data_IF_458897032442
#
_entry.id   IF_458897032442
#
_cell.length_a   1.000
_cell.length_b   1.000
_cell.length_c   1.000
_cell.angle_alpha   90.00
_cell.angle_beta   90.00
_cell.angle_gamma   90.00
#
_symmetry.space_group_name_H-M   'P 1'
#
loop_
_entity.id
_entity.type
_entity.pdbx_description
1 polymer ?
#
# COMPACT_ATOMS: atom_id res chain seq x y z
N UNK A 1 42.46 18.32 -36.93
CA UNK A 1 42.13 16.90 -36.40
C UNK A 1 41.42 17.31 -35.23
N UNK A 2 40.19 17.40 -34.53
CA UNK A 2 40.01 17.85 -33.36
C UNK A 2 38.90 16.88 -33.02
N UNK A 3 39.18 15.65 -31.99
CA UNK A 3 38.47 14.99 -31.29
C UNK A 3 37.26 15.49 -30.28
N UNK A 4 36.21 15.51 -30.80
CA UNK A 4 35.29 16.35 -29.74
C UNK A 4 34.87 14.88 -28.60
N UNK A 5 35.27 15.36 -27.14
CA UNK A 5 34.77 14.04 -26.23
C UNK A 5 33.28 14.73 -26.05
N UNK A 6 32.27 13.83 -26.24
CA UNK A 6 31.28 13.68 -25.73
C UNK A 6 31.05 13.53 -24.17
N UNK A 7 30.74 14.53 -23.15
CA UNK A 7 30.81 13.96 -21.87
C UNK A 7 29.97 12.57 -21.39
N UNK A 8 30.16 11.77 -20.61
CA UNK A 8 29.86 10.42 -19.93
C UNK A 8 28.31 11.05 -19.35
N UNK A 9 27.50 10.52 -19.80
CA UNK A 9 25.78 10.56 -18.79
C UNK A 9 26.20 10.12 -17.72
N UNK A 10 26.41 10.70 -16.78
CA UNK A 10 26.49 10.40 -15.15
C UNK A 10 24.89 9.99 -14.92
N UNK A 11 24.74 8.98 -14.92
CA UNK A 11 23.66 8.70 -14.15
C UNK A 11 23.55 8.61 -12.68
N UNK A 12 23.43 9.88 -12.28
CA UNK A 12 22.61 9.96 -10.52
C UNK A 12 21.74 9.49 -10.41
N UNK A 13 21.26 8.53 -10.01
CA UNK A 13 20.18 8.34 -9.06
C UNK A 13 20.96 7.75 -7.91
N UNK A 14 20.86 8.85 -7.13
CA UNK A 14 20.71 8.99 -5.77
C UNK A 14 19.94 7.75 -5.21
N UNK A 15 19.08 7.12 -5.44
CA UNK A 15 18.02 6.30 -4.73
C UNK A 15 18.80 5.29 -3.93
N UNK A 16 18.39 6.17 -2.80
CA UNK A 16 18.74 4.44 -1.62
C UNK A 16 17.95 3.29 -2.05
N UNK A 17 18.94 2.02 -1.58
CA UNK A 17 18.23 0.71 -1.78
C UNK A 17 17.18 0.28 -1.73
N UNK A 18 16.25 0.40 -2.27
CA UNK A 18 14.92 -0.16 -1.83
C UNK A 18 14.97 -1.18 -0.94
N UNK A 19 14.21 -1.20 0.43
CA UNK A 19 14.47 -1.84 1.63
C UNK A 19 13.42 -2.94 1.32
N UNK A 20 13.43 -4.30 1.43
CA UNK A 20 12.82 -5.63 1.30
C UNK A 20 12.68 -6.13 2.36
N UNK A 21 11.28 -6.44 2.69
CA UNK A 21 11.21 -7.64 4.17
C UNK A 21 10.35 -8.67 3.54
N UNK A 22 11.46 -10.03 3.68
CA UNK A 22 10.26 -11.41 3.37
C UNK A 22 10.05 -11.65 4.68
N UNK A 23 8.74 -12.33 4.17
CA UNK A 23 7.66 -12.98 5.20
C UNK A 23 7.62 -14.04 4.79
N UNK A 24 8.60 -15.31 5.78
CA UNK A 24 8.03 -17.03 5.50
C UNK A 24 7.20 -17.33 5.25
N UNK A 25 6.48 -17.70 4.22
CA UNK A 25 4.75 -18.09 4.27
C UNK A 25 5.02 -19.67 4.01
N UNK A 26 5.92 -20.14 4.25
CA UNK A 26 5.78 -21.86 4.31
C UNK A 26 4.63 -22.76 5.17
N UNK A 27 4.43 -24.07 5.07
CA UNK A 27 3.22 -24.58 6.18
C UNK A 27 3.39 -24.52 7.72
N UNK A 28 4.76 -24.37 7.90
CA UNK A 28 5.10 -24.32 9.19
C UNK A 28 5.16 -22.76 9.94
N UNK A 29 5.41 -21.48 9.14
CA UNK A 29 5.10 -20.18 9.98
C UNK A 29 3.95 -19.83 9.28
N UNK A 30 2.99 -20.80 8.35
CA UNK A 30 1.58 -20.27 7.90
C UNK A 30 0.84 -21.12 9.39
N UNK A 31 0.91 -21.82 10.07
CA UNK A 31 0.25 -22.54 10.97
C UNK A 31 0.38 -21.80 12.12
N UNK A 32 1.47 -20.44 11.99
CA UNK A 32 1.92 -19.66 13.48
C UNK A 32 1.79 -18.27 13.20
N UNK A 33 0.60 -17.89 12.02
CA UNK A 33 0.25 -16.67 11.57
C UNK A 33 0.92 -15.54 10.92
N UNK A 34 1.58 -16.15 9.94
CA UNK A 34 2.75 -15.59 9.13
C UNK A 34 1.82 -14.73 7.82
N UNK A 35 0.55 -15.48 7.61
CA UNK A 35 0.02 -14.10 6.77
C UNK A 35 -0.75 -12.94 7.90
N UNK A 36 -0.77 -12.94 9.32
CA UNK A 36 -1.28 -11.99 9.79
C UNK A 36 -0.65 -11.16 9.85
N UNK A 37 1.05 -11.50 9.86
CA UNK A 37 2.29 -10.73 10.13
C UNK A 37 2.82 -10.10 9.09
N UNK A 38 2.73 -10.79 7.51
CA UNK A 38 2.39 -10.14 6.44
C UNK A 38 1.68 -9.22 6.04
N UNK A 39 0.33 -9.57 6.30
CA UNK A 39 -0.56 -8.15 6.25
C UNK A 39 -0.02 -6.86 7.29
N UNK A 40 0.24 -6.84 8.58
CA UNK A 40 0.71 -6.59 9.39
C UNK A 40 1.60 -5.81 8.91
N UNK A 41 2.64 -6.70 8.79
CA UNK A 41 3.89 -4.99 8.26
C UNK A 41 3.43 -4.58 6.89
N UNK A 42 2.92 -5.42 5.81
CA UNK A 42 2.85 -4.68 4.65
C UNK A 42 1.52 -2.94 4.67
N UNK A 43 0.79 -3.49 5.99
CA UNK A 43 -0.75 -2.66 6.51
C UNK A 43 0.81 -1.48 7.34
N UNK A 44 1.50 -1.69 7.72
CA UNK A 44 2.73 -0.28 8.51
C UNK A 44 3.59 -0.06 7.52
N UNK A 45 3.90 -0.99 6.62
CA UNK A 45 5.17 -0.39 6.14
C UNK A 45 4.95 0.77 5.55
N UNK A 46 6.72 2.13 5.26
CA UNK A 46 6.66 3.08 4.60
C UNK A 46 6.96 2.68 3.14
N UNK A 47 6.49 3.67 2.30
CA UNK A 47 6.21 3.52 0.90
C UNK A 47 7.63 3.05 0.37
N UNK A 48 8.75 3.33 0.96
CA UNK A 48 10.14 3.03 0.81
C UNK A 48 10.95 1.24 1.36
N UNK A 49 9.74 0.58 2.19
CA UNK A 49 9.84 -0.53 2.52
C UNK A 49 8.56 -1.42 1.47
N UNK A 50 9.43 -2.30 0.90
CA UNK A 50 8.58 -3.49 0.55
C UNK A 50 8.54 -4.64 0.74
N UNK A 51 7.44 -5.18 1.36
CA UNK A 51 6.99 -6.05 2.10
C UNK A 51 6.38 -7.46 1.09
N UNK A 52 7.55 -8.35 1.07
CA UNK A 52 6.58 -9.46 0.12
C UNK A 52 6.72 -11.01 0.71
N UNK A 53 5.57 -11.60 0.57
CA UNK A 53 5.80 -13.10 0.94
C UNK A 53 6.87 -14.09 0.36
N UNK A 54 7.63 -14.94 1.01
CA UNK A 54 8.66 -15.80 0.37
C UNK A 54 8.41 -17.52 0.87
N UNK A 55 9.52 -18.21 0.13
CA UNK A 55 9.24 -19.65 0.44
C UNK A 55 9.96 -19.84 1.47
N UNK A 56 10.22 -21.41 1.99
CA UNK A 56 11.08 -21.74 3.28
C UNK A 56 12.78 -21.00 3.26
N UNK A 57 12.83 -20.16 4.52
CA UNK A 57 14.26 -19.77 4.78
C UNK A 57 15.21 -20.62 5.38
N UNK A 58 14.75 -22.06 5.89
CA UNK A 58 15.58 -23.08 5.79
C UNK A 58 15.90 -22.64 7.09
N UNK A 59 14.85 -22.08 8.05
CA UNK A 59 15.03 -22.18 9.46
C UNK A 59 14.50 -22.36 10.26
N UNK A 60 14.21 -23.88 10.15
CA UNK A 60 13.16 -24.43 11.54
C UNK A 60 13.32 -23.93 12.92
N UNK A 61 12.33 -24.08 13.78
CA UNK A 61 12.42 -23.86 15.03
C UNK A 61 11.44 -22.67 15.99
N UNK A 62 10.80 -21.67 15.35
CA UNK A 62 9.53 -21.09 16.08
C UNK A 62 9.47 -19.99 15.03
N UNK A 63 8.71 -20.05 14.35
CA UNK A 63 8.48 -18.62 13.10
C UNK A 63 7.27 -18.12 13.54
N UNK A 64 6.32 -16.87 12.54
CA UNK A 64 7.07 -16.86 11.40
C UNK A 64 8.08 -15.89 11.28
N UNK A 65 9.56 -16.75 10.25
CA UNK A 65 10.75 -16.03 10.17
C UNK A 65 10.74 -15.16 9.07
N UNK A 66 11.66 -13.85 9.12
CA UNK A 66 11.74 -12.69 8.20
C UNK A 66 13.32 -13.15 8.10
N UNK A 67 13.34 -12.07 7.00
CA UNK A 67 14.64 -11.54 6.19
C UNK A 67 14.43 -10.34 5.60
N UNK A 68 15.25 -9.01 6.21
CA UNK A 68 15.60 -7.79 5.89
C UNK A 68 16.52 -8.01 5.01
N UNK A 69 16.81 -7.61 3.74
CA UNK A 69 17.35 -6.77 2.54
C UNK A 69 17.46 -5.72 2.56
N UNK A 70 18.41 -5.13 1.63
CA UNK A 70 20.17 -6.37 1.26
C UNK A 70 21.06 -6.52 2.25
N UNK A 71 20.69 -6.21 3.48
CA UNK A 71 21.30 -6.96 4.71
C UNK A 71 21.64 -8.42 4.83
N UNK A 72 20.99 -9.18 4.61
CA UNK A 72 20.19 -10.53 4.63
C UNK A 72 20.21 -10.77 6.38
N UNK A 73 19.67 -9.81 6.68
CA UNK A 73 19.11 -10.17 8.23
C UNK A 73 17.89 -10.71 8.80
N UNK A 74 18.40 -12.23 8.96
CA UNK A 74 17.45 -13.03 9.80
C UNK A 74 16.45 -12.77 10.61
N UNK A 75 15.43 -12.48 10.80
CA UNK A 75 14.75 -12.29 11.82
C UNK A 75 13.84 -13.45 12.58
N UNK A 76 13.91 -14.12 13.58
CA UNK A 76 12.70 -15.28 13.80
C UNK A 76 11.71 -14.93 14.54
N UNK A 77 10.62 -15.80 15.08
CA UNK A 77 9.70 -15.62 15.90
C UNK A 77 8.94 -14.68 15.95
N UNK A 78 8.58 -14.28 15.58
CA UNK A 78 7.99 -12.57 14.64
C UNK A 78 6.31 -13.48 14.40
N UNK A 79 6.07 -13.82 15.28
CA UNK A 79 4.64 -14.36 15.77
C UNK A 79 3.70 -13.40 16.02
N UNK A 80 3.88 -12.33 16.65
CA UNK A 80 2.68 -11.22 17.12
C UNK A 80 2.97 -10.17 16.26
N UNK A 81 1.53 -9.28 16.25
CA UNK A 81 1.74 -8.11 15.21
C UNK A 81 2.66 -6.79 15.72
N UNK A 82 2.25 -6.92 17.81
CA UNK A 82 3.56 -6.51 18.12
C UNK A 82 4.67 -6.39 17.69
N UNK A 83 5.33 -7.50 17.58
CA UNK A 83 6.71 -7.91 17.21
C UNK A 83 6.93 -7.62 16.01
N UNK A 84 6.12 -7.56 14.80
CA UNK A 84 6.07 -7.36 13.65
C UNK A 84 6.06 -5.99 13.49
N UNK A 85 5.53 -5.28 14.32
CA UNK A 85 5.70 -3.54 14.37
C UNK A 85 7.22 -3.24 14.58
N UNK A 86 7.55 -3.52 16.24
CA UNK A 86 8.63 -3.53 16.88
C UNK A 86 9.78 -3.54 15.54
N UNK A 87 10.04 -4.73 15.24
CA UNK A 87 10.52 -5.01 14.13
C UNK A 87 10.91 -3.84 12.67
N UNK A 88 9.46 -3.75 12.29
CA UNK A 88 9.22 -2.80 11.08
C UNK A 88 9.92 -1.05 11.84
N UNK A 89 9.43 -0.79 12.78
CA UNK A 89 10.00 0.33 13.53
C UNK A 89 11.81 0.30 13.38
N UNK A 90 12.09 -0.95 14.41
CA UNK A 90 13.70 -1.34 14.35
C UNK A 90 14.92 -0.92 13.07
N UNK A 91 13.66 -1.32 11.79
CA UNK A 91 14.59 -1.33 10.08
C UNK A 91 14.42 -0.26 9.62
N UNK A 92 13.10 0.79 9.90
CA UNK A 92 13.10 1.84 9.45
C UNK A 92 13.28 2.83 9.77
N UNK A 93 13.18 2.96 11.39
CA UNK A 93 13.14 4.04 12.34
C UNK A 93 14.56 5.07 11.89
N UNK A 94 14.24 6.66 11.87
CA UNK A 94 15.38 7.72 11.89
C UNK A 94 16.03 8.03 13.11
N UNK A 95 16.11 7.12 13.88
CA UNK A 95 16.49 7.41 15.22
C UNK A 95 15.87 8.42 15.98
N UNK A 96 14.82 8.89 15.77
CA UNK A 96 13.72 9.31 16.73
C UNK A 96 14.03 7.61 17.85
N UNK A 97 13.24 7.72 18.56
CA UNK A 97 12.61 7.05 19.84
C UNK A 97 11.66 6.15 19.53
N UNK A 98 11.42 5.19 18.54
CA UNK A 98 10.52 4.50 17.88
C UNK A 98 11.01 2.94 17.82
N UNK A 99 11.50 2.83 19.53
CA UNK A 99 11.57 1.59 20.18
C UNK A 99 10.84 2.40 21.27
N UNK A 100 9.89 2.91 21.94
CA UNK A 100 9.01 2.97 22.42
C UNK A 100 7.56 2.62 22.18
N UNK A 101 7.22 2.04 23.71
CA UNK A 101 6.25 0.76 23.53
C UNK A 101 4.65 1.76 23.28
N UNK A 102 4.92 3.40 23.51
CA UNK A 102 3.68 3.76 23.16
C UNK A 102 3.47 3.82 21.14
N UNK A 103 4.71 4.15 20.59
CA UNK A 103 4.74 4.18 18.84
C UNK A 103 4.29 2.90 18.06
N UNK A 104 4.43 1.73 19.06
CA UNK A 104 4.40 0.39 18.79
C UNK A 104 2.51 0.20 19.16
N UNK A 105 2.08 0.79 19.83
CA UNK A 105 0.56 1.07 20.24
C UNK A 105 -0.28 1.57 19.50
N UNK A 106 0.67 3.11 19.31
CA UNK A 106 -0.70 3.76 18.31
C UNK A 106 -0.33 3.21 16.93
N UNK A 107 0.57 2.88 16.04
CA UNK A 107 0.13 1.84 15.25
C UNK A 107 -0.50 0.67 14.88
N UNK A 108 -0.35 0.08 16.14
CA UNK A 108 -1.19 -0.97 16.30
C UNK A 108 -2.71 -0.47 16.38
N UNK A 109 -3.32 0.57 17.05
CA UNK A 109 -4.26 1.00 17.06
C UNK A 109 -5.11 1.88 16.15
N UNK A 110 -4.36 2.62 15.36
CA UNK A 110 -4.18 3.05 14.01
C UNK A 110 -4.29 1.72 12.99
N UNK A 111 -3.86 0.63 12.74
CA UNK A 111 -3.89 -0.46 12.18
C UNK A 111 -5.60 -1.37 12.51
N UNK A 112 -6.05 -1.20 13.70
CA UNK A 112 -6.72 -2.24 14.29
C UNK A 112 -8.09 -0.99 13.68
N UNK A 113 -8.10 0.30 13.72
CA UNK A 113 -9.01 1.20 13.48
C UNK A 113 -9.10 0.91 11.60
N UNK A 114 -8.41 1.15 11.03
CA UNK A 114 -8.31 1.02 9.31
C UNK A 114 -8.99 -0.46 9.30
N UNK A 115 -8.66 -1.45 9.53
CA UNK A 115 -9.22 -2.90 9.30
C UNK A 115 -10.90 -2.57 9.73
N UNK A 116 -11.01 -1.69 10.67
CA UNK A 116 -12.54 -1.47 11.00
C UNK A 116 -13.43 -0.95 9.95
N UNK A 117 -12.62 -0.15 9.98
CA UNK A 117 -13.26 0.98 8.57
C UNK A 117 -13.15 0.44 7.33
N UNK A 118 -12.69 -0.94 6.47
CA UNK A 118 -12.54 -2.06 5.97
C UNK A 118 -13.63 -2.76 6.16
N UNK A 119 -14.25 -3.46 7.13
CA UNK A 119 -15.17 -4.00 7.52
C UNK A 119 -16.85 -3.39 7.39
N UNK A 120 -16.29 -1.86 7.63
CA UNK A 120 -17.47 -1.18 7.40
C UNK A 120 -17.48 -0.89 5.84
N UNK A 121 -16.40 -0.30 5.20
CA UNK A 121 -16.56 -0.17 3.98
C UNK A 121 -17.40 -1.35 2.89
N UNK A 122 -16.81 -2.48 3.85
CA UNK A 122 -17.67 -3.77 2.81
C UNK A 122 -18.87 -4.22 3.01
N UNK A 123 -19.58 -3.58 4.60
CA UNK A 123 -20.69 -3.59 5.17
C UNK A 123 -21.41 -2.48 4.09
N UNK A 124 -21.09 -1.27 3.66
CA UNK A 124 -21.80 0.11 3.10
C UNK A 124 -21.62 1.46 3.74
N UNK A 125 -21.42 0.83 4.90
CA UNK A 125 -21.14 1.93 5.95
C UNK A 125 -20.25 3.18 6.02
N UNK A 126 -20.22 3.93 4.81
CA UNK A 126 -19.26 4.45 4.65
C UNK A 126 -18.96 5.70 5.63
N UNK A 127 -19.70 6.23 6.05
CA UNK A 127 -19.60 7.45 7.22
C UNK A 127 -18.57 7.46 8.58
N UNK A 128 -19.36 5.76 8.88
CA UNK A 128 -18.42 5.41 9.58
C UNK A 128 -17.16 5.07 9.17
N UNK A 129 -17.09 4.51 8.35
CA UNK A 129 -15.43 3.92 7.65
C UNK A 129 -14.96 5.47 7.73
N UNK A 130 -15.27 6.52 7.01
CA UNK A 130 -14.22 7.81 7.12
C UNK A 130 -13.61 8.15 8.59
N UNK A 131 -15.11 7.73 9.61
CA UNK A 131 -14.98 8.40 10.93
C UNK A 131 -13.75 7.86 11.49
N UNK A 132 -13.47 6.33 11.16
CA UNK A 132 -12.35 5.44 11.71
C UNK A 132 -11.10 6.11 11.14
N UNK A 133 -11.09 6.09 9.75
CA UNK A 133 -9.90 6.40 8.72
C UNK A 133 -9.58 7.67 9.35
N UNK A 134 -9.82 9.09 9.80
CA UNK A 134 -9.72 9.96 10.27
C UNK A 134 -8.88 9.62 11.33
N UNK A 135 -9.70 8.99 12.36
CA UNK A 135 -9.45 8.53 13.56
C UNK A 135 -7.89 7.96 13.65
N UNK A 136 -7.53 7.00 12.48
CA UNK A 136 -6.51 6.32 12.23
C UNK A 136 -5.73 7.66 12.15
N UNK A 137 -5.73 8.55 10.92
CA UNK A 137 -5.20 9.29 10.77
C UNK A 137 -4.58 9.94 12.04
N UNK A 138 -5.09 10.66 12.53
CA UNK A 138 -4.96 11.73 13.69
C UNK A 138 -4.05 10.90 14.74
N UNK A 139 -3.71 9.84 15.12
CA UNK A 139 -2.81 8.68 15.82
C UNK A 139 -1.19 8.91 14.70
N UNK A 140 -1.78 9.35 13.36
CA UNK A 140 -0.15 10.25 12.70
C UNK A 140 0.61 8.93 12.98
N UNK A 141 0.05 7.72 12.69
CA UNK A 141 1.27 5.90 12.55
C UNK A 141 2.57 6.59 11.65
N UNK A 142 3.54 5.92 12.20
CA UNK A 142 4.82 6.46 11.29
C UNK A 142 4.66 5.48 9.86
N UNK A 143 3.94 4.58 9.35
CA UNK A 143 3.93 4.29 8.29
C UNK A 143 2.35 3.77 7.91
N UNK A 144 2.36 3.25 6.69
CA UNK A 144 0.94 3.03 6.15
C UNK A 144 -0.23 4.05 5.73
N UNK A 145 0.78 5.22 5.81
CA UNK A 145 -0.61 6.73 5.82
C UNK A 145 -1.35 6.67 4.27
N UNK A 146 -0.56 6.32 3.12
CA UNK A 146 -1.01 6.63 1.83
C UNK A 146 -2.13 5.24 1.12
N UNK A 147 -1.63 4.28 2.52
CA UNK A 147 -2.87 3.19 2.35
C UNK A 147 -4.23 3.94 3.13
N UNK A 148 -4.21 4.20 4.20
CA UNK A 148 -5.12 4.75 5.02
C UNK A 148 -6.11 6.01 3.92
N UNK A 149 -5.45 6.99 3.80
CA UNK A 149 -5.67 7.97 2.97
C UNK A 149 -6.42 6.97 1.47
N UNK A 150 -5.62 5.82 1.01
CA UNK A 150 -6.63 5.41 -0.03
C UNK A 150 -7.79 4.91 0.36
N UNK A 151 -7.86 4.09 1.26
CA UNK A 151 -8.96 3.58 2.04
C UNK A 151 -10.19 5.01 2.66
N UNK A 152 -9.51 5.83 2.89
CA UNK A 152 -11.03 7.19 3.00
C UNK A 152 -11.35 7.54 1.49
N UNK A 153 -10.51 7.85 0.64
CA UNK A 153 -11.26 8.07 -0.39
C UNK A 153 -12.14 6.81 -1.43
N UNK A 154 -12.15 5.32 -0.90
CA UNK A 154 -12.57 4.40 -1.07
C UNK A 154 -14.10 4.63 -0.40
N UNK A 155 -14.31 5.12 0.86
CA UNK A 155 -15.51 5.57 1.44
C UNK A 155 -15.94 6.97 0.85
N UNK A 156 -15.26 7.71 0.85
CA UNK A 156 -15.85 8.98 0.00
C UNK A 156 -16.23 9.02 -1.31
N UNK A 157 -15.87 8.00 -2.11
CA UNK A 157 -16.57 7.63 -3.12
C UNK A 157 -17.46 6.75 -3.03
N UNK A 158 -17.80 5.84 -2.16
CA UNK A 158 -19.46 5.50 -1.41
C UNK A 158 -20.55 6.39 -0.91
N UNK A 159 -19.96 7.47 -0.54
CA UNK A 159 -20.67 8.79 -0.26
C UNK A 159 -20.72 9.37 -1.47
N UNK A 160 -19.99 9.43 -2.79
CA UNK A 160 -20.50 10.70 -3.68
C UNK A 160 -19.83 11.62 -3.72
N UNK A 161 -18.77 11.77 -2.14
CA UNK A 161 -17.96 12.96 -2.06
C UNK A 161 -16.55 12.40 -2.91
N UNK A 162 -16.55 12.76 -4.65
CA UNK A 162 -15.58 12.76 -5.47
C UNK A 162 -14.48 13.98 -5.01
N UNK A 163 -14.81 15.08 -4.56
CA UNK A 163 -14.23 16.17 -4.22
C UNK A 163 -13.10 15.47 -3.09
N UNK A 164 -13.66 15.13 -2.44
CA UNK A 164 -12.70 14.59 -0.70
C UNK A 164 -12.03 13.18 -1.34
N UNK A 165 -13.05 12.38 -1.99
CA UNK A 165 -11.96 11.52 -2.75
C UNK A 165 -10.63 11.83 -3.68
N UNK A 166 -10.66 12.66 -4.46
CA UNK A 166 -9.59 13.07 -5.14
C UNK A 166 -8.66 13.59 -4.14
N UNK A 167 -8.83 14.53 -3.29
CA UNK A 167 -7.95 15.04 -2.17
C UNK A 167 -7.25 13.94 -1.36
N UNK A 168 -8.21 12.82 -0.96
CA UNK A 168 -7.43 11.57 -0.42
C UNK A 168 -6.32 10.64 -1.12
N UNK A 169 -6.50 10.81 -2.60
CA UNK A 169 -6.08 10.20 -3.50
C UNK A 169 -4.81 10.78 -3.83
N UNK A 170 -5.09 12.14 -3.86
CA UNK A 170 -3.57 13.09 -4.17
C UNK A 170 -2.54 13.20 -2.65
N UNK A 171 -2.97 13.20 -1.44
CA UNK A 171 -2.25 12.82 -0.20
C UNK A 171 -1.46 11.05 -0.60
N UNK A 172 -2.37 9.83 -0.77
CA UNK A 172 -1.72 8.84 -1.10
C UNK A 172 -0.78 9.04 -2.24
N UNK A 173 -0.76 9.59 -3.34
CA UNK A 173 0.12 9.21 -4.34
C UNK A 173 1.39 10.65 -3.97
N UNK A 174 1.33 11.07 -3.56
CA UNK A 174 2.06 12.27 -2.70
C UNK A 174 3.61 11.95 -2.09
N UNK A 175 2.95 10.72 -1.20
CA UNK A 175 3.58 9.62 -0.35
C UNK A 175 4.09 8.50 -1.13
N UNK A 176 3.17 7.83 -1.80
CA UNK A 176 3.84 6.82 -2.49
C UNK A 176 3.30 6.71 -3.88
N UNK A 177 4.20 7.61 -4.61
CA UNK A 177 3.82 7.56 -6.46
C UNK A 177 3.61 6.23 -6.91
N UNK A 178 4.27 5.17 -6.24
CA UNK A 178 4.43 3.85 -7.12
C UNK A 178 3.49 3.00 -6.34
N UNK A 179 2.37 3.64 -5.63
CA UNK A 179 1.20 2.76 -5.26
C UNK A 179 0.15 2.61 -5.78
N UNK A 180 -0.13 1.49 -6.81
CA UNK A 180 -1.27 1.31 -8.00
C UNK A 180 -2.32 1.86 -7.37
N UNK A 181 -3.08 1.08 -6.29
CA UNK A 181 -4.22 1.14 -6.08
C UNK A 181 -4.89 2.93 -5.58
N UNK A 182 -4.56 4.04 -5.56
CA UNK A 182 -4.67 5.10 -5.63
C UNK A 182 -5.41 5.40 -6.72
N UNK A 183 -4.60 5.26 -7.82
CA UNK A 183 -4.91 5.71 -9.28
C UNK A 183 -5.91 4.36 -9.49
N UNK A 184 -6.13 3.40 -9.43
CA UNK A 184 -7.61 2.46 -9.22
C UNK A 184 -8.65 3.32 -8.65
N UNK A 185 -8.68 3.57 -7.60
CA UNK A 185 -9.89 4.34 -6.97
C UNK A 185 -9.75 6.29 -7.83
N UNK A 186 -8.85 6.53 -7.99
CA UNK A 186 -8.96 7.97 -9.09
C UNK A 186 -10.13 7.52 -10.36
N UNK A 187 -9.96 6.24 -11.26
CA UNK A 187 -10.25 6.03 -12.27
C UNK A 187 -11.83 5.67 -11.68
N UNK A 188 -11.93 4.61 -10.67
CA UNK A 188 -13.09 4.45 -10.09
C UNK A 188 -14.13 5.76 -10.06
N UNK A 189 -13.54 7.11 -9.56
CA UNK A 189 -13.96 8.34 -9.03
C UNK A 189 -14.36 9.31 -10.35
N UNK A 190 -13.36 8.95 -11.51
CA UNK A 190 -13.88 9.63 -12.94
C UNK A 190 -14.93 8.99 -13.81
N UNK A 191 -14.96 7.36 -13.40
CA UNK A 191 -15.95 7.04 -13.84
C UNK A 191 -17.07 7.52 -14.01
N UNK A 192 -17.16 7.70 -12.32
CA UNK A 192 -18.67 8.14 -11.68
C UNK A 192 -19.08 9.33 -12.22
N UNK A 193 -17.73 10.58 -11.89
CA UNK A 193 -18.13 11.53 -12.43
C UNK A 193 -18.13 11.75 -14.01
N UNK A 194 -18.67 10.93 -14.99
CA UNK A 194 -18.99 10.85 -16.38
C UNK A 194 -17.60 11.10 -17.11
N UNK A 195 -16.09 10.74 -16.34
CA UNK A 195 -15.08 11.92 -17.13
C UNK A 195 -13.76 10.60 -17.71
N UNK A 196 -14.70 9.96 -18.79
CA UNK A 196 -13.96 8.47 -19.06
C UNK A 196 -12.62 8.87 -19.76
N UNK A 197 -12.25 9.73 -20.20
CA UNK A 197 -10.83 9.90 -20.67
C UNK A 197 -9.77 10.20 -19.54
N UNK A 198 -10.05 10.86 -18.22
CA UNK A 198 -9.46 11.05 -17.25
C UNK A 198 -9.70 9.74 -16.84
N UNK A 199 -10.53 8.85 -16.73
CA UNK A 199 -10.39 7.24 -15.92
C UNK A 199 -9.18 6.36 -17.05
N UNK A 200 -9.35 6.70 -18.06
CA UNK A 200 -8.90 5.18 -18.80
C UNK A 200 -7.21 6.17 -18.71
N UNK A 201 -6.56 7.39 -18.31
CA UNK A 201 -5.44 7.78 -18.37
C UNK A 201 -4.76 7.08 -16.74
N UNK A 202 -5.93 7.39 -15.74
CA UNK A 202 -5.42 6.61 -14.39
C UNK A 202 -5.14 4.93 -14.42
N UNK A 203 -6.54 4.54 -14.82
CA UNK A 203 -6.00 3.15 -15.76
C UNK A 203 -4.77 2.31 -15.90
N UNK A 204 -4.63 3.57 -16.95
CA UNK A 204 -2.87 2.89 -17.46
C UNK A 204 -1.89 3.35 -16.56
N UNK A 205 -2.02 4.27 -16.15
CA UNK A 205 -0.84 4.40 -15.26
C UNK A 205 -0.73 3.36 -14.14
N UNK A 206 -2.06 2.35 -13.56
CA UNK A 206 -1.50 1.44 -12.65
C UNK A 206 -1.37 0.35 -13.63
N UNK A 207 -1.50 0.15 -14.80
CA UNK A 207 -0.45 -1.36 -15.68
C UNK A 207 0.59 -0.25 -15.82
N UNK A 208 1.08 0.76 -15.57
CA UNK A 208 2.86 0.83 -16.05
C UNK A 208 3.44 0.60 -14.93
N UNK A 209 2.67 0.72 -13.57
CA UNK A 209 3.04 0.43 -12.12
C UNK A 209 3.36 -1.24 -12.00
N UNK A 210 2.52 -1.64 -11.84
CA UNK A 210 2.02 -3.30 -12.32
C UNK A 210 1.08 -4.02 -13.51
N UNK A 211 2.09 -4.37 -14.22
CA UNK A 211 1.56 -4.88 -15.68
C UNK A 211 0.54 -6.09 -15.17
N UNK A 212 1.08 -6.74 -14.57
CA UNK A 212 0.39 -8.03 -13.70
C UNK A 212 -1.49 -7.74 -13.19
N UNK A 213 -1.74 -6.72 -12.95
CA UNK A 213 -3.22 -5.98 -13.32
C UNK A 213 -3.95 -6.56 -14.48
N UNK A 214 -3.13 -6.49 -15.65
CA UNK A 214 -3.74 -7.18 -17.01
C UNK A 214 -4.13 -8.80 -16.93
N UNK A 215 -3.93 -9.39 -16.20
CA UNK A 215 -4.46 -10.37 -15.50
C UNK A 215 -5.45 -10.53 -14.54
N UNK A 216 -5.56 -9.44 -13.39
CA UNK A 216 -6.76 -9.12 -12.54
C UNK A 216 -8.23 -9.51 -12.91
N UNK A 217 -9.03 -10.20 -12.57
CA UNK A 217 -10.38 -10.10 -13.14
C UNK A 217 -10.80 -9.15 -12.44
N UNK A 218 -10.76 -8.51 -11.19
CA UNK A 218 -11.45 -7.26 -11.23
C UNK A 218 -11.13 -6.22 -11.34
N UNK A 219 -9.64 -6.09 -12.06
CA UNK A 219 -9.61 -4.57 -13.01
C UNK A 219 -9.60 -4.99 -14.14
N UNK A 220 -10.45 -6.22 -14.82
CA UNK A 220 -10.54 -6.30 -16.27
C UNK A 220 -12.00 -5.54 -16.45
N UNK A 221 -12.94 -6.16 -15.03
CA UNK A 221 -14.39 -5.88 -14.82
C UNK A 221 -14.37 -4.01 -15.04
N UNK A 222 -13.61 -3.53 -14.24
CA UNK A 222 -13.60 -2.29 -13.90
C UNK A 222 -13.07 -1.59 -15.88
N UNK A 223 -12.06 -2.40 -16.63
CA UNK A 223 -12.06 -1.41 -17.65
C UNK A 223 -13.46 -2.19 -18.67
N UNK A 224 -13.99 -3.12 -18.57
CA UNK A 224 -15.09 -3.21 -19.30
C UNK A 224 -16.33 -2.39 -18.67
N UNK A 225 -16.38 -2.15 -17.57
CA UNK A 225 -17.51 -1.17 -17.18
C UNK A 225 -17.14 1.15 -17.76
N UNK A 226 -15.99 0.93 -17.78
CA UNK A 226 -15.15 2.55 -18.40
C UNK A 226 -15.65 2.25 -20.01
N UNK A 227 -15.41 1.22 -20.69
CA UNK A 227 -15.79 1.09 -21.90
C UNK A 227 -17.26 1.15 -21.92
N UNK A 228 -17.81 0.20 -21.55
CA UNK A 228 -19.48 0.48 -21.34
C UNK A 228 -20.05 1.66 -21.31
N UNK A 229 -19.57 2.21 -20.50
CA UNK A 229 -19.90 3.49 -19.89
C UNK A 229 -19.74 4.35 -20.85
N UNK A 230 -18.21 4.21 -21.56
CA UNK A 230 -18.25 5.23 -22.57
C UNK A 230 -18.59 5.47 -24.01
N UNK A 231 -19.48 4.39 -24.16
CA UNK A 231 -19.93 4.26 -25.54
C UNK A 231 -21.44 4.57 -25.02
N UNK A 232 -21.94 4.51 -23.89
CA UNK A 232 -23.43 4.99 -23.99
C UNK A 232 -23.39 6.33 -24.00
N UNK A 233 -21.91 6.90 -23.69
CA UNK A 233 -21.93 8.45 -23.58
C UNK A 233 -21.94 8.94 -24.65
N UNK A 234 -21.03 8.60 -25.68
CA UNK A 234 -20.66 8.13 -27.14
C UNK A 234 -22.38 8.67 -28.07
N UNK A 235 -23.25 7.93 -27.33
CA UNK A 235 -24.43 7.35 -28.35
C UNK A 235 -26.11 8.59 -27.67
N UNK A 236 -25.12 9.28 -26.61
CA UNK A 236 -26.33 10.23 -25.88
C UNK A 236 -26.09 11.65 -25.90
#
# INVERSE_FOLDING_TARGET
>A
MASVALPAFTCRSSAEPTKELRVCTNRTCRKQGSFQILETLTSLAPPQLQVNPCGCLGRCGSGPNLVALPQGLFLRHCATPSRAAEILFSLCGDGREASSSSAVAEALSALALTNNALTQIEAGNFEEAESLLTQALEMKPYGGLHRIFKHRAVAKLGMVDYSGALEDISQALALAPNYYEPYVCQGDVYVAQGQYDLAEKSYLKCLEIDPTLRRSKSFKARIANLQKKAVEADLS
#
